data_IF_603554778575
#
_entry.id   IF_603554778575
#
_cell.length_a   1.000
_cell.length_b   1.000
_cell.length_c   1.000
_cell.angle_alpha   90.00
_cell.angle_beta   90.00
_cell.angle_gamma   90.00
#
_symmetry.space_group_name_H-M   'P 1'
#
loop_
_entity.id
_entity.type
_entity.pdbx_description
1 polymer ?
#
# COMPACT_ATOMS: atom_id res chain seq x y z
N UNK A 1 -8.65 25.98 17.07
CA UNK A 1 -7.96 24.41 16.98
C UNK A 1 -9.21 23.48 16.77
N UNK A 2 -8.35 22.88 15.27
CA UNK A 2 -9.63 21.65 14.79
C UNK A 2 -9.15 20.31 15.38
N UNK A 3 -10.68 19.93 16.09
CA UNK A 3 -9.87 18.48 16.44
C UNK A 3 -10.83 17.40 16.04
N UNK A 4 -9.82 17.09 14.42
CA UNK A 4 -10.57 16.26 13.94
C UNK A 4 -9.98 14.41 14.06
N UNK A 5 -10.35 14.19 14.52
CA UNK A 5 -9.59 12.38 14.72
C UNK A 5 -9.38 11.51 13.58
N UNK A 6 -10.66 11.60 12.65
CA UNK A 6 -10.40 10.81 11.44
C UNK A 6 -10.59 11.28 10.01
N UNK A 7 -10.34 11.13 9.26
CA UNK A 7 -10.39 11.97 8.16
C UNK A 7 -10.32 11.16 6.90
N UNK A 8 -11.41 10.73 6.11
CA UNK A 8 -11.91 10.28 5.07
C UNK A 8 -12.22 11.24 3.72
N UNK A 9 -11.45 10.74 2.65
CA UNK A 9 -11.55 11.47 1.57
C UNK A 9 -11.79 10.37 0.54
N UNK A 10 -13.01 10.49 -0.25
CA UNK A 10 -13.07 9.62 -1.52
C UNK A 10 -13.54 10.08 -2.56
N UNK A 11 -13.24 10.08 -3.78
CA UNK A 11 -13.47 10.70 -5.27
C UNK A 11 -13.09 11.75 -5.48
N UNK A 12 -11.81 11.80 -4.57
CA UNK A 12 -11.17 13.15 -4.57
C UNK A 12 -10.75 13.45 -6.14
N UNK A 13 -11.24 14.67 -6.62
CA UNK A 13 -10.49 15.35 -7.72
C UNK A 13 -9.87 16.38 -7.58
N UNK A 14 -8.78 16.01 -6.47
CA UNK A 14 -7.87 16.85 -5.57
C UNK A 14 -6.55 16.23 -6.84
N UNK A 15 -5.90 17.62 -7.26
CA UNK A 15 -4.47 16.72 -7.51
C UNK A 15 -3.66 16.86 -6.04
N UNK A 16 -3.59 17.41 -5.28
CA UNK A 16 -3.05 16.94 -4.02
C UNK A 16 -3.91 16.99 -2.43
N UNK A 17 -3.84 16.62 -1.69
CA UNK A 17 -4.56 16.71 -0.57
C UNK A 17 -3.38 17.06 0.79
N UNK A 18 -3.41 18.22 0.75
CA UNK A 18 -2.63 18.52 2.55
C UNK A 18 -2.95 18.86 3.55
N UNK A 19 -2.12 18.42 4.54
CA UNK A 19 -2.36 18.50 5.82
C UNK A 19 -1.97 18.94 6.55
N UNK A 20 -1.72 20.40 6.70
CA UNK A 20 -0.68 21.48 6.96
C UNK A 20 -0.77 21.14 8.48
N UNK A 21 -1.78 21.00 9.21
CA UNK A 21 -1.65 20.99 10.78
C UNK A 21 -3.05 20.51 11.15
N UNK A 22 -3.11 19.24 11.46
CA UNK A 22 -3.95 18.27 12.35
C UNK A 22 -3.55 17.32 13.83
N UNK A 23 -3.43 18.27 14.58
CA UNK A 23 -2.47 17.74 15.72
C UNK A 23 -3.22 16.54 16.69
N UNK A 24 -4.43 16.48 15.91
CA UNK A 24 -5.06 14.95 17.11
C UNK A 24 -5.76 14.49 15.67
N UNK A 25 -5.36 14.18 14.21
CA UNK A 25 -6.00 12.98 13.88
C UNK A 25 -5.05 11.74 13.67
N UNK A 26 -5.82 10.57 13.73
CA UNK A 26 -5.27 9.46 14.52
C UNK A 26 -5.04 8.89 12.72
N UNK A 27 -6.25 8.89 12.17
CA UNK A 27 -6.64 8.11 11.26
C UNK A 27 -7.09 8.54 9.46
N UNK A 28 -6.33 8.23 8.44
CA UNK A 28 -6.23 8.77 7.33
C UNK A 28 -6.88 7.78 6.63
N UNK A 29 -7.86 7.85 5.34
CA UNK A 29 -8.54 6.93 4.45
C UNK A 29 -8.59 7.98 3.51
N UNK A 30 -7.59 7.41 2.32
CA UNK A 30 -7.38 8.91 0.72
C UNK A 30 -8.05 7.60 -0.23
N UNK A 31 -9.33 7.71 -1.24
CA UNK A 31 -9.72 6.51 -1.55
C UNK A 31 -10.07 7.75 -2.94
N UNK A 32 -9.50 6.68 -4.05
CA UNK A 32 -9.25 7.29 -5.66
C UNK A 32 -8.67 8.40 -5.71
N UNK A 33 -7.75 8.96 -5.25
CA UNK A 33 -6.68 10.43 -5.87
C UNK A 33 -6.54 10.28 -7.62
N UNK A 34 -6.50 11.53 -8.37
CA UNK A 34 -5.97 11.71 -9.29
C UNK A 34 -4.14 11.27 -9.67
N UNK A 35 -3.89 10.82 -10.58
CA UNK A 35 -2.90 10.08 -11.18
C UNK A 35 -1.75 10.84 -11.38
N UNK A 36 -1.51 12.11 -11.63
CA UNK A 36 -0.67 13.14 -11.85
C UNK A 36 0.57 13.43 -11.53
N UNK A 37 0.13 13.66 -9.72
CA UNK A 37 0.97 14.37 -9.08
C UNK A 37 1.08 13.08 -7.60
N UNK A 38 2.11 13.87 -6.78
CA UNK A 38 1.90 13.44 -5.17
C UNK A 38 0.53 13.29 -4.78
N UNK A 39 0.15 12.37 -4.07
CA UNK A 39 -1.90 12.50 -3.56
C UNK A 39 -1.39 13.13 -2.39
N UNK A 40 -0.46 13.28 -1.28
CA UNK A 40 -0.44 13.47 -0.07
C UNK A 40 1.14 14.05 0.30
N UNK A 41 0.85 15.24 0.99
CA UNK A 41 1.09 15.94 2.25
C UNK A 41 1.32 16.09 3.62
N UNK A 42 1.85 15.40 4.72
CA UNK A 42 1.76 15.60 5.58
C UNK A 42 2.78 16.69 6.31
N UNK A 43 1.87 17.88 7.21
CA UNK A 43 2.46 19.04 7.43
C UNK A 43 2.65 18.41 9.14
N UNK A 44 1.99 18.75 9.90
CA UNK A 44 2.04 18.54 11.38
C UNK A 44 0.86 17.96 11.79
N UNK A 45 1.26 16.51 11.84
CA UNK A 45 0.27 15.50 11.87
C UNK A 45 0.61 14.43 13.61
N UNK A 46 1.22 14.92 14.02
CA UNK A 46 1.93 14.01 15.30
C UNK A 46 1.29 12.26 16.03
N UNK A 47 -0.12 12.37 15.82
CA UNK A 47 -1.09 11.65 16.60
C UNK A 47 -1.10 10.02 15.12
N UNK A 48 -1.00 10.64 13.86
CA UNK A 48 -1.76 10.10 12.52
C UNK A 48 -0.68 8.40 12.93
N UNK A 49 -1.31 7.71 13.12
CA UNK A 49 -1.41 6.28 13.37
C UNK A 49 -1.70 5.18 12.57
N UNK A 50 -2.70 5.39 11.56
CA UNK A 50 -3.99 4.53 10.64
C UNK A 50 -3.56 5.33 9.03
N UNK A 51 -2.75 4.57 8.27
CA UNK A 51 -3.53 5.18 7.06
C UNK A 51 -4.02 4.32 6.05
N UNK A 52 -4.78 4.36 5.08
CA UNK A 52 -5.26 3.70 4.74
C UNK A 52 -5.24 4.30 3.05
N UNK A 53 -4.97 3.60 1.78
CA UNK A 53 -4.58 4.17 0.65
C UNK A 53 -5.22 3.02 -0.37
N UNK A 54 -6.33 3.66 -0.70
CA UNK A 54 -7.17 2.93 -1.67
C UNK A 54 -7.33 3.68 -2.89
N UNK A 55 -7.05 2.82 -4.05
CA UNK A 55 -6.43 2.99 -5.50
C UNK A 55 -6.33 2.10 -6.54
N UNK A 56 -7.94 2.37 -7.51
CA UNK A 56 -7.62 1.45 -8.62
C UNK A 56 -6.82 1.92 -9.27
N UNK A 57 -5.44 1.45 -9.55
CA UNK A 57 -4.47 1.85 -10.71
C UNK A 57 -4.77 1.65 -12.07
N UNK A 58 -4.47 2.95 -13.19
CA UNK A 58 -4.28 3.16 -14.58
C UNK A 58 -2.60 2.93 -15.02
N UNK A 59 -2.56 2.90 -16.55
CA UNK A 59 -1.16 2.92 -16.81
C UNK A 59 -0.15 4.18 -16.23
N UNK A 60 -1.24 5.45 -16.38
CA UNK A 60 -0.70 6.73 -16.02
C UNK A 60 -0.38 6.97 -14.81
N UNK A 61 -0.60 6.13 -13.75
CA UNK A 61 -0.49 6.26 -12.34
C UNK A 61 1.57 6.25 -12.13
N UNK A 62 1.56 7.23 -11.75
CA UNK A 62 2.57 7.61 -11.20
C UNK A 62 3.19 6.73 -9.73
N UNK A 63 4.24 5.87 -9.79
CA UNK A 63 4.75 5.30 -8.42
C UNK A 63 5.04 6.29 -7.43
N UNK A 64 4.59 5.44 -6.28
CA UNK A 64 4.55 6.33 -5.04
C UNK A 64 6.16 5.52 -3.99
N UNK A 65 6.80 6.57 -3.90
CA UNK A 65 7.99 6.18 -2.70
C UNK A 65 7.11 6.66 -1.25
N UNK A 66 6.77 5.13 -0.43
CA UNK A 66 6.54 5.45 1.00
C UNK A 66 7.56 6.00 2.04
N UNK A 67 9.30 5.58 0.72
CA UNK A 67 9.47 6.70 2.10
C UNK A 67 9.39 8.22 2.22
N UNK A 68 9.25 8.78 1.18
CA UNK A 68 9.13 9.93 0.79
C UNK A 68 7.63 10.25 1.59
N UNK A 69 6.73 9.74 0.77
CA UNK A 69 5.15 10.12 1.68
C UNK A 69 5.12 10.17 2.99
N UNK A 70 6.07 9.20 3.90
CA UNK A 70 5.41 9.19 5.26
C UNK A 70 7.18 9.63 5.64
N UNK A 71 7.85 10.35 4.86
CA UNK A 71 8.58 11.26 5.91
C UNK A 71 8.75 11.94 6.93
N UNK A 72 7.88 12.95 6.88
CA UNK A 72 7.11 14.09 7.98
C UNK A 72 6.21 13.55 8.74
N UNK A 73 5.65 11.59 9.00
CA UNK A 73 4.33 11.10 9.98
C UNK A 73 5.94 10.37 10.85
N UNK A 74 5.32 10.75 12.04
CA UNK A 74 6.71 10.44 13.04
C UNK A 74 6.71 8.79 12.91
N UNK A 75 5.12 8.33 13.37
CA UNK A 75 5.17 6.99 13.91
C UNK A 75 3.74 6.12 12.65
N UNK A 76 3.72 5.23 12.29
CA UNK A 76 2.79 4.51 11.74
C UNK A 76 2.23 2.80 12.17
N UNK A 77 1.26 2.48 12.72
CA UNK A 77 1.18 1.91 13.20
C UNK A 77 0.47 0.42 12.73
N UNK A 78 -0.40 1.32 11.46
CA UNK A 78 -1.40 0.34 10.73
C UNK A 78 -1.38 0.73 9.60
N UNK A 79 -1.11 0.16 8.38
CA UNK A 79 -0.72 0.39 6.79
C UNK A 79 -1.70 -0.56 5.80
N UNK A 80 -2.49 0.14 5.32
CA UNK A 80 -3.72 -0.44 4.76
C UNK A 80 -3.36 0.28 3.39
N UNK A 81 -3.05 -0.88 2.06
CA UNK A 81 -2.70 -0.92 0.57
C UNK A 81 -3.78 -1.64 0.03
N UNK A 82 -4.98 -0.71 -0.96
CA UNK A 82 -5.70 -1.33 -1.46
C UNK A 82 -5.60 -1.07 -3.38
N UNK A 83 -5.33 -2.21 -3.77
CA UNK A 83 -4.66 -2.26 -5.18
C UNK A 83 -6.01 -2.87 -6.16
N UNK A 84 -6.62 -1.75 -6.77
CA UNK A 84 -7.67 -1.90 -7.88
C UNK A 84 -7.57 -2.38 -8.82
N UNK A 85 -6.18 -3.36 -9.09
CA UNK A 85 -5.80 -3.51 -10.81
C UNK A 85 -4.60 -3.65 -10.80
N UNK A 86 -4.20 -4.06 -12.15
CA UNK A 86 -3.08 -4.86 -11.75
C UNK A 86 -1.88 -4.14 -11.89
N UNK A 87 -1.92 -2.35 -12.02
CA UNK A 87 -1.44 -1.57 -11.62
C UNK A 87 -1.10 -1.29 -10.08
N UNK A 88 0.76 -1.75 -9.96
CA UNK A 88 0.91 -1.68 -8.12
C UNK A 88 1.63 -0.10 -8.66
N UNK A 89 0.57 0.80 -7.71
CA UNK A 89 1.02 2.28 -7.85
C UNK A 89 2.44 2.92 -6.45
N UNK A 90 2.72 1.72 -5.66
CA UNK A 90 3.84 1.78 -4.56
C UNK A 90 5.03 1.63 -5.62
N UNK A 91 6.11 1.87 -5.01
CA UNK A 91 7.21 1.23 -5.32
C UNK A 91 7.65 0.16 -4.25
N UNK A 92 8.44 -0.28 -4.85
CA UNK A 92 9.05 -1.64 -3.66
C UNK A 92 10.50 -1.03 -3.80
N UNK A 93 10.91 -0.01 -2.57
CA UNK A 93 12.09 0.56 -2.63
C UNK A 93 12.76 -0.56 -1.61
N UNK A 94 13.75 -0.07 -1.55
CA UNK A 94 15.16 -0.64 -0.66
C UNK A 94 14.70 -0.87 0.60
N UNK A 95 14.52 -1.45 1.06
CA UNK A 95 13.55 -1.89 2.61
C UNK A 95 14.42 -1.03 3.96
N UNK A 96 15.77 -1.12 3.67
CA UNK A 96 16.79 -0.19 4.43
C UNK A 96 16.20 1.11 4.46
N UNK A 97 15.60 1.98 2.90
CA UNK A 97 15.06 3.22 3.16
C UNK A 97 13.93 3.59 4.14
N UNK A 98 13.15 2.07 4.02
CA UNK A 98 11.90 2.13 4.94
C UNK A 98 11.68 1.81 6.08
N UNK A 99 12.68 1.05 6.63
CA UNK A 99 13.11 0.99 7.92
C UNK A 99 13.35 1.76 9.41
N UNK A 100 13.63 3.40 8.87
CA UNK A 100 13.07 4.22 9.55
C UNK A 100 11.81 4.78 9.69
N UNK A 101 11.07 4.45 8.81
CA UNK A 101 9.71 5.04 8.63
C UNK A 101 8.62 3.94 9.26
N UNK A 102 9.11 2.80 8.77
CA UNK A 102 8.16 1.93 9.28
C UNK A 102 8.56 0.75 10.11
N UNK A 103 9.22 1.14 11.01
CA UNK A 103 9.73 0.98 12.54
C UNK A 103 9.17 0.35 13.55
N UNK A 104 8.17 1.11 13.48
CA UNK A 104 6.59 1.22 14.41
C UNK A 104 5.68 0.07 13.92
N UNK A 105 5.95 -0.02 12.73
CA UNK A 105 4.44 -0.94 11.64
C UNK A 105 4.33 -2.17 12.36
N UNK A 106 2.75 -2.54 12.77
CA UNK A 106 2.51 -3.51 13.46
C UNK A 106 1.50 -4.62 12.74
N UNK A 107 1.09 -3.41 11.87
CA UNK A 107 -0.35 -4.22 11.05
C UNK A 107 -0.34 -3.83 10.05
N UNK A 108 -0.50 -4.69 8.46
CA UNK A 108 -0.40 -4.19 6.90
C UNK A 108 -1.38 -5.31 6.33
N UNK A 109 -2.26 -4.41 5.96
CA UNK A 109 -3.15 -5.32 5.31
C UNK A 109 -3.35 -4.31 3.45
N UNK A 110 -2.53 -5.70 2.80
CA UNK A 110 -2.33 -5.45 1.46
C UNK A 110 -4.01 -6.26 0.66
N UNK A 111 -4.85 -5.43 0.58
CA UNK A 111 -5.79 -5.61 -0.04
C UNK A 111 -5.89 -5.91 -1.96
N UNK A 112 -6.47 -6.80 -2.37
CA UNK A 112 -6.69 -6.80 -4.04
C UNK A 112 -4.85 -6.49 -4.34
N UNK A 113 -4.55 -7.23 -3.97
CA UNK A 113 -2.96 -7.49 -4.33
C UNK A 113 -2.85 -7.99 -5.82
N UNK A 114 -2.73 -7.67 -6.99
CA UNK A 114 -2.21 -8.76 -7.99
C UNK A 114 -2.02 -9.88 -7.96
N UNK A 115 -1.97 -10.92 -8.74
CA UNK A 115 -1.99 -12.80 -8.19
C UNK A 115 -0.51 -12.64 -9.11
N UNK A 116 0.23 -13.36 -8.08
CA UNK A 116 1.97 -13.81 -8.22
C UNK A 116 3.04 -13.11 -7.64
N UNK A 117 2.41 -11.38 -7.25
CA UNK A 117 3.01 -10.47 -6.47
C UNK A 117 3.51 -10.71 -5.04
N UNK A 118 2.26 -11.91 -4.38
CA UNK A 118 2.03 -12.30 -3.33
C UNK A 118 3.15 -12.38 -2.43
N UNK A 119 4.18 -13.33 -2.78
CA UNK A 119 5.20 -13.48 -2.01
C UNK A 119 6.75 -12.40 -2.34
N UNK A 120 6.57 -11.65 -3.37
CA UNK A 120 7.33 -10.62 -3.46
C UNK A 120 7.13 -9.45 -2.87
N UNK A 121 5.79 -9.49 -1.94
CA UNK A 121 5.39 -8.17 -1.37
C UNK A 121 5.62 -8.65 0.08
N UNK A 122 5.40 -10.05 0.26
CA UNK A 122 5.47 -10.27 1.64
C UNK A 122 6.89 -10.35 2.18
N UNK A 123 7.59 -10.33 1.35
CA UNK A 123 9.46 -10.29 2.00
C UNK A 123 9.68 -9.00 1.98
N UNK A 124 9.02 -7.81 1.04
CA UNK A 124 9.72 -6.79 1.12
C UNK A 124 9.09 -6.12 2.28
N UNK A 125 7.65 -6.54 2.48
CA UNK A 125 7.28 -5.77 4.41
C UNK A 125 7.45 -5.99 4.91
N UNK A 126 7.94 -7.35 5.36
CA UNK A 126 9.10 -8.35 6.60
C UNK A 126 10.06 -7.47 6.16
N UNK A 127 10.65 -7.08 5.24
CA UNK A 127 12.46 -6.53 5.71
C UNK A 127 12.38 -5.39 6.08
N UNK A 128 11.26 -4.60 5.38
CA UNK A 128 10.80 -3.13 5.22
C UNK A 128 10.07 -2.75 7.24
N UNK A 129 9.77 -3.92 7.61
CA UNK A 129 8.96 -3.45 9.10
C UNK A 129 9.45 -4.48 9.99
N UNK A 130 10.75 -4.07 10.79
CA UNK A 130 10.87 -5.02 11.88
C UNK A 130 10.19 -5.36 13.02
N UNK A 131 9.14 -4.25 13.33
CA UNK A 131 7.75 -4.61 14.28
C UNK A 131 6.86 -4.84 14.30
N UNK A 132 6.83 -5.88 12.63
CA UNK A 132 5.15 -5.56 12.40
C UNK A 132 5.10 -7.56 13.36
N UNK A 133 3.57 -7.46 13.37
CA UNK A 133 3.31 -7.98 14.05
C UNK A 133 2.35 -9.17 13.43
N UNK A 134 1.22 -8.34 12.56
CA UNK A 134 0.35 -8.71 11.50
C UNK A 134 0.35 -8.73 10.12
N UNK A 135 0.42 -9.24 9.43
CA UNK A 135 0.46 -9.18 7.62
C UNK A 135 -0.57 -10.02 7.06
N UNK A 136 -1.92 -9.10 6.65
CA UNK A 136 -3.10 -9.54 5.39
C UNK A 136 -2.53 -9.36 4.20
N UNK A 137 -2.75 -10.24 3.33
CA UNK A 137 -2.92 -9.88 2.04
C UNK A 137 -3.89 -10.56 1.69
N UNK A 138 -4.89 -9.87 0.60
CA UNK A 138 -5.98 -10.73 0.03
C UNK A 138 -5.44 -10.77 -1.78
N UNK A 139 -5.23 -11.58 -2.35
CA UNK A 139 -4.57 -11.74 -3.64
C UNK A 139 -6.05 -11.47 -4.41
N UNK A 140 -5.63 -10.30 -5.65
CA UNK A 140 -6.73 -10.48 -6.87
C UNK A 140 -6.90 -10.94 -7.83
N UNK A 141 -8.15 -12.10 -7.51
CA UNK A 141 -8.10 -12.72 -8.58
C UNK A 141 -9.64 -13.77 -8.44
N UNK A 142 -10.71 -12.60 -9.02
CA UNK A 142 -12.17 -13.11 -9.23
C UNK A 142 -12.35 -13.01 -10.17
N UNK A 143 -12.43 -13.46 -11.40
CA UNK A 143 -13.03 -13.43 -12.73
C UNK A 143 -14.33 -11.69 -12.79
N UNK A 144 -15.42 -12.15 -11.51
CA UNK A 144 -16.21 -11.37 -11.34
C UNK A 144 -15.91 -9.82 -10.82
N UNK A 145 -14.59 -9.61 -10.88
CA UNK A 145 -14.13 -8.24 -10.07
C UNK A 145 -13.44 -7.64 -11.51
N UNK A 146 -12.45 -8.75 -11.94
CA UNK A 146 -11.60 -7.94 -12.67
C UNK A 146 -12.52 -7.37 -14.19
N UNK A 147 -12.10 -6.11 -14.89
CA UNK A 147 -12.53 -5.56 -15.98
C UNK A 147 -11.90 -6.69 -17.29
N UNK A 148 -12.26 -7.89 -17.89
CA UNK A 148 -11.62 -8.82 -18.69
C UNK A 148 -12.02 -8.09 -20.08
N UNK A 149 -13.16 -7.27 -20.42
CA UNK A 149 -13.59 -6.52 -21.50
C UNK A 149 -12.58 -6.08 -22.38
N UNK A 150 -11.56 -6.07 -23.59
CA UNK A 150 -10.23 -5.16 -23.82
C UNK A 150 -10.49 -3.30 -23.91
N UNK A 151 -12.00 -3.70 -24.79
CA UNK A 151 -12.55 -2.02 -25.23
C UNK A 151 -12.58 -1.51 -23.66
N UNK A 152 -13.11 -2.05 -22.46
CA UNK A 152 -13.66 -1.71 -21.54
C UNK A 152 -12.41 -0.96 -20.54
N UNK A 153 -11.03 -1.80 -21.15
CA UNK A 153 -9.53 -1.95 -20.07
C UNK A 153 -9.35 -0.91 -21.01
N UNK A 154 -9.16 -0.91 -22.70
CA UNK A 154 -8.71 0.31 -23.07
C UNK A 154 -9.61 1.59 -22.93
N UNK A 155 -10.38 1.64 -22.43
CA UNK A 155 -11.37 2.77 -22.62
C UNK A 155 -10.65 3.49 -20.32
N UNK A 156 -10.78 2.82 -20.07
CA UNK A 156 -10.29 3.41 -18.49
C UNK A 156 -8.85 2.90 -18.20
N UNK A 157 -7.81 3.15 -19.50
CA UNK A 157 -6.88 2.92 -19.37
C UNK A 157 -5.94 1.50 -18.37
N UNK A 158 -6.40 0.88 -18.08
CA UNK A 158 -5.80 -0.51 -17.63
C UNK A 158 -4.62 -0.83 -18.57
N UNK A 159 -3.60 -1.26 -17.38
CA UNK A 159 -2.24 -1.87 -17.96
C UNK A 159 -2.26 -3.53 -17.84
N UNK A 160 -1.54 -4.29 -18.47
CA UNK A 160 -1.27 -5.54 -18.42
C UNK A 160 -0.20 -5.68 -16.91
N UNK A 161 -0.55 -6.49 -16.22
CA UNK A 161 0.23 -6.95 -15.05
C UNK A 161 1.83 -7.03 -15.51
N UNK A 162 2.63 -6.71 -15.07
CA UNK A 162 3.98 -6.36 -15.01
C UNK A 162 4.88 -7.70 -14.59
N UNK A 163 5.44 -8.34 -15.23
CA UNK A 163 6.33 -9.54 -14.23
C UNK A 163 7.10 -8.76 -13.33
N UNK A 164 6.66 -9.26 -11.98
CA UNK A 164 6.93 -9.38 -10.51
C UNK A 164 8.63 -9.91 -10.38
N UNK A 165 9.51 -10.05 -10.93
CA UNK A 165 10.58 -10.65 -10.64
C UNK A 165 10.83 -10.31 -8.91
N UNK A 166 11.59 -11.22 -8.31
CA UNK A 166 11.28 -11.58 -6.93
C UNK A 166 12.92 -11.82 -6.66
N UNK A 167 13.93 -11.19 -5.81
CA UNK A 167 14.87 -11.38 -5.45
C UNK A 167 15.07 -10.88 -3.95
N UNK A 168 14.97 -12.20 -2.63
CA UNK A 168 15.69 -11.55 -1.68
C UNK A 168 16.49 -10.31 -1.19
N UNK A 169 16.25 -8.70 -1.17
CA UNK A 169 17.64 -8.17 -0.06
C UNK A 169 18.37 -8.71 0.61
N UNK A 170 17.91 -9.81 1.71
CA UNK A 170 19.10 -10.48 2.52
C UNK A 170 18.69 -12.10 2.42
N UNK A 171 19.47 -12.71 1.55
CA UNK A 171 18.88 -14.31 1.75
C UNK A 171 18.96 -14.80 2.77
N UNK A 172 19.89 -14.38 4.07
CA UNK A 172 19.00 -15.38 5.54
C UNK A 172 17.88 -14.22 6.62
N UNK A 173 17.22 -13.15 5.61
CA UNK A 173 16.49 -12.70 6.45
C UNK A 173 15.54 -13.87 6.81
N UNK A 174 15.26 -13.17 8.47
CA UNK A 174 13.96 -13.95 9.43
C UNK A 174 13.59 -12.54 10.06
N UNK A 175 12.43 -12.48 10.16
CA UNK A 175 11.79 -11.67 11.07
C UNK A 175 10.99 -12.54 12.41
N UNK A 176 11.37 -11.85 13.43
CA UNK A 176 11.14 -12.60 14.66
C UNK A 176 9.95 -12.07 15.80
N UNK A 177 9.19 -10.73 15.12
CA UNK A 177 7.97 -10.11 15.60
C UNK A 177 6.56 -10.71 15.34
N UNK A 178 6.92 -11.40 13.39
CA UNK A 178 5.31 -11.61 12.91
C UNK A 178 4.74 -12.87 13.71
N UNK A 179 3.65 -12.93 13.88
CA UNK A 179 2.95 -13.55 14.71
C UNK A 179 1.68 -13.90 14.29
N UNK A 180 1.56 -13.37 12.77
CA UNK A 180 0.02 -13.88 12.04
C UNK A 180 0.78 -13.67 10.91
N UNK A 181 0.37 -14.41 9.68
CA UNK A 181 0.43 -14.19 8.21
C UNK A 181 -0.99 -14.52 7.98
N UNK A 182 -1.94 -14.01 6.87
CA UNK A 182 -3.28 -14.45 6.65
C UNK A 182 -3.14 -14.23 5.03
N UNK A 183 -3.14 -15.36 4.07
CA UNK A 183 -3.65 -14.92 2.72
C UNK A 183 -4.75 -15.66 2.21
N UNK A 184 -5.38 -14.63 1.78
CA UNK A 184 -6.54 -14.72 1.20
C UNK A 184 -6.39 -14.94 -0.44
N UNK A 185 -7.09 -16.11 -1.30
CA UNK A 185 -6.69 -16.12 -2.55
C UNK A 185 -7.00 -17.09 -2.90
N UNK A 186 -7.20 -17.75 -4.66
CA UNK A 186 -7.20 -18.96 -5.14
C UNK A 186 -6.27 -18.47 -6.13
N UNK A 187 -4.96 -19.63 -5.70
CA UNK A 187 -4.00 -19.89 -6.33
C UNK A 187 -3.79 -21.59 -6.83
N UNK A 188 -3.67 -22.05 -7.99
CA UNK A 188 -3.96 -23.12 -8.50
C UNK A 188 -2.26 -23.30 -8.97
N UNK A 189 -1.10 -24.14 -8.33
CA UNK A 189 -0.75 -24.06 -6.97
C UNK A 189 0.31 -22.86 -5.93
N UNK A 190 0.18 -22.61 -5.10
CA UNK A 190 0.03 -21.86 -4.02
C UNK A 190 1.53 -21.98 -3.62
N UNK A 191 2.50 -21.22 -3.78
CA UNK A 191 3.72 -21.93 -3.04
C UNK A 191 3.91 -20.91 -1.93
N UNK A 192 3.66 -21.32 -0.52
CA UNK A 192 4.03 -20.55 0.61
C UNK A 192 5.21 -21.03 1.03
N UNK A 193 6.32 -20.28 1.18
CA UNK A 193 7.77 -20.01 1.74
C UNK A 193 8.44 -21.42 1.48
#
# INVERSE_FOLDING_TARGET
>A
MINLLRLRSTRGNFRELSLICLPKLQRLTYDNWFSSEYPLYFGFVPQLSKLSLIKTGIRSDKTLELSQLLANVPSIGDLRLDFGSEKIWILRECPKLLTPVLNKLQHVNLDHLPEGCDLAWTMFILEAAPSLKELCITVWDHWCIMITNKELRKKYCFCEKADVKWKPYAPDFKHKNLAKLTIYGFSNPMTIL
#
